data_IF_041580749987
#
_entry.id   IF_041580749987
#
_cell.length_a   1.000
_cell.length_b   1.000
_cell.length_c   1.000
_cell.angle_alpha   90.00
_cell.angle_beta   90.00
_cell.angle_gamma   90.00
#
_symmetry.space_group_name_H-M   'P 1'
#
loop_
_entity.id
_entity.type
_entity.pdbx_description
1 polymer ?
#
# COMPACT_ATOMS: atom_id res chain seq x y z
N UNK A 1 7.78 -16.74 -16.19
CA UNK A 1 8.16 -15.39 -16.34
C UNK A 1 8.14 -14.63 -15.27
N UNK A 2 6.93 -14.73 -14.01
CA UNK A 2 6.94 -14.08 -13.38
C UNK A 2 8.25 -14.05 -12.00
N UNK A 3 8.99 -15.47 -11.80
CA UNK A 3 9.85 -15.79 -11.24
C UNK A 3 11.03 -14.85 -11.56
N UNK A 4 11.64 -14.39 -12.48
CA UNK A 4 12.42 -13.65 -13.11
C UNK A 4 12.51 -12.17 -12.23
N UNK A 5 11.29 -11.77 -12.23
CA UNK A 5 11.37 -10.37 -11.67
C UNK A 5 11.40 -10.36 -10.15
N UNK A 6 11.03 -11.58 -9.48
CA UNK A 6 11.24 -11.64 -8.09
C UNK A 6 12.84 -12.15 -7.70
N UNK A 7 13.73 -12.92 -8.41
CA UNK A 7 15.03 -13.47 -8.39
C UNK A 7 16.10 -12.25 -7.48
N UNK A 8 15.70 -11.08 -8.23
CA UNK A 8 16.76 -9.66 -7.94
C UNK A 8 16.03 -9.58 -5.94
N UNK A 9 15.02 -9.50 -6.22
CA UNK A 9 14.33 -8.74 -4.65
C UNK A 9 14.92 -9.84 -4.06
N UNK A 10 15.04 -11.28 -4.22
CA UNK A 10 15.42 -12.37 -3.30
C UNK A 10 17.00 -12.42 -3.29
N UNK A 11 18.27 -11.91 -4.10
CA UNK A 11 19.21 -12.50 -4.14
C UNK A 11 19.76 -10.76 -3.57
N UNK A 12 19.16 -9.70 -3.49
CA UNK A 12 19.08 -8.59 -2.56
C UNK A 12 19.16 -8.72 -0.96
N UNK A 13 18.13 -8.98 -0.69
CA UNK A 13 17.16 -9.80 0.76
C UNK A 13 18.39 -11.00 1.51
N UNK A 14 19.07 -12.12 0.71
CA UNK A 14 19.70 -12.68 1.10
C UNK A 14 21.33 -12.13 1.23
N UNK A 15 21.68 -11.45 -0.04
CA UNK A 15 22.92 -10.66 0.37
C UNK A 15 22.74 -9.23 1.22
N UNK A 16 21.81 -9.01 2.13
CA UNK A 16 21.94 -8.62 3.40
C UNK A 16 22.33 -6.92 3.52
N UNK A 17 22.40 -6.46 1.77
CA UNK A 17 22.87 -5.36 1.65
C UNK A 17 21.99 -4.12 1.66
N UNK A 18 22.44 -3.49 3.00
CA UNK A 18 21.45 -2.47 3.70
C UNK A 18 22.19 -0.88 2.89
N UNK A 19 21.65 0.24 2.61
CA UNK A 19 21.47 1.37 1.97
C UNK A 19 21.46 2.01 3.38
N UNK A 20 21.79 3.38 3.58
CA UNK A 20 21.13 4.68 5.00
C UNK A 20 21.37 5.23 3.83
N UNK A 21 20.46 6.70 3.95
CA UNK A 21 19.66 7.97 3.34
C UNK A 21 21.01 8.86 3.77
N UNK A 22 21.71 9.44 3.10
CA UNK A 22 23.05 10.29 3.40
C UNK A 22 21.75 11.02 3.38
N UNK A 23 22.28 12.45 4.57
CA UNK A 23 21.67 13.89 4.75
C UNK A 23 22.63 14.86 4.80
N UNK A 24 22.45 15.27 4.07
CA UNK A 24 23.67 16.62 4.19
C UNK A 24 23.69 17.65 4.65
N UNK A 25 24.13 17.97 6.16
CA UNK A 25 24.03 19.34 7.27
C UNK A 25 22.40 18.91 8.12
N UNK A 26 21.73 17.68 8.49
CA UNK A 26 20.72 17.82 9.26
C UNK A 26 21.34 16.43 10.32
N UNK A 27 21.23 16.68 11.43
CA UNK A 27 21.22 15.56 12.46
C UNK A 27 20.28 14.45 12.48
N UNK A 28 19.33 13.93 11.27
CA UNK A 28 18.54 13.29 11.93
C UNK A 28 18.66 11.39 11.83
N UNK A 29 18.48 10.53 12.85
CA UNK A 29 18.58 9.92 12.89
C UNK A 29 18.40 8.76 11.28
N UNK A 30 19.94 8.04 10.72
CA UNK A 30 20.02 7.44 9.68
C UNK A 30 18.90 6.29 9.65
N UNK A 31 17.78 6.75 8.37
CA UNK A 31 16.83 5.92 8.03
C UNK A 31 17.79 4.92 6.95
N UNK A 32 17.89 3.62 7.87
CA UNK A 32 18.52 2.45 7.51
C UNK A 32 17.58 1.29 6.65
N UNK A 33 17.64 0.96 5.81
CA UNK A 33 17.13 -0.14 5.17
C UNK A 33 17.45 -0.97 4.55
N UNK A 34 17.32 -2.21 4.15
CA UNK A 34 17.37 -3.21 3.06
C UNK A 34 17.30 -2.82 1.84
N UNK A 35 18.29 -2.88 0.66
CA UNK A 35 17.90 -2.73 -0.71
C UNK A 35 16.82 -3.27 -1.14
N UNK A 36 16.28 -4.64 -0.88
CA UNK A 36 15.71 -5.22 -1.29
C UNK A 36 14.31 -4.57 -1.36
N UNK A 37 14.03 -3.76 0.21
CA UNK A 37 12.77 -3.10 0.46
C UNK A 37 12.72 -2.01 -0.49
N UNK A 38 13.52 -1.34 -0.73
CA UNK A 38 13.34 -0.37 -1.94
C UNK A 38 12.88 -1.30 -3.07
N UNK A 39 13.53 -2.23 -3.74
CA UNK A 39 13.23 -2.89 -4.78
C UNK A 39 11.47 -3.05 -4.85
N UNK A 40 11.65 -3.81 -3.71
CA UNK A 40 10.11 -4.40 -3.65
C UNK A 40 9.05 -3.37 -3.72
N UNK A 41 9.11 -1.76 -3.21
CA UNK A 41 8.58 -0.71 -3.09
C UNK A 41 8.56 -0.40 -4.70
N UNK A 42 9.54 -0.26 -5.39
CA UNK A 42 9.60 -0.10 -6.98
C UNK A 42 8.68 -0.95 -7.66
N UNK A 43 8.56 -2.37 -7.50
CA UNK A 43 7.49 -3.52 -7.87
C UNK A 43 6.03 -3.00 -7.51
N UNK A 44 6.19 -2.45 -6.45
CA UNK A 44 4.27 -2.19 -5.70
C UNK A 44 3.89 -1.45 -6.71
N UNK A 45 4.57 -0.60 -6.70
CA UNK A 45 4.68 1.30 -7.76
C UNK A 45 3.75 0.38 -8.83
N UNK A 46 5.13 -0.31 -9.52
CA UNK A 46 4.68 -0.77 -11.13
C UNK A 46 3.85 -1.36 -11.40
N UNK A 47 3.56 -2.85 -10.38
CA UNK A 47 2.04 -3.33 -10.20
C UNK A 47 1.16 -2.54 -10.01
N UNK A 48 0.83 -1.62 -9.15
CA UNK A 48 -0.15 -0.69 -9.28
C UNK A 48 -0.22 0.27 -10.59
N UNK A 49 0.71 0.49 -11.08
CA UNK A 49 0.51 1.11 -12.72
C UNK A 49 0.07 0.30 -13.74
N UNK A 50 0.69 -0.85 -13.71
CA UNK A 50 0.55 -1.90 -14.36
C UNK A 50 -1.09 -2.72 -14.62
N UNK A 51 -1.83 -2.25 -13.44
CA UNK A 51 -2.91 -3.18 -12.86
C UNK A 51 -4.07 -1.94 -13.83
N UNK A 52 -3.83 -0.64 -13.55
CA UNK A 52 -4.50 0.85 -14.41
C UNK A 52 -4.30 1.17 -15.90
N UNK A 53 -3.74 0.15 -16.21
CA UNK A 53 -3.34 0.57 -18.19
C UNK A 53 -4.16 -0.75 -18.57
N UNK A 54 -4.37 -2.01 -17.53
CA UNK A 54 -4.75 -2.60 -17.87
C UNK A 54 -6.27 -2.94 -17.82
N UNK A 55 -6.68 -2.61 -17.05
CA UNK A 55 -8.21 -1.68 -16.82
C UNK A 55 -8.52 -1.09 -17.78
N UNK A 56 -7.72 -0.03 -18.20
CA UNK A 56 -8.16 1.42 -19.37
C UNK A 56 -8.15 0.50 -20.63
N UNK A 57 -7.61 -0.49 -21.07
CA UNK A 57 -7.20 -1.44 -21.95
C UNK A 57 -8.66 -2.13 -22.42
N UNK A 58 -8.56 -2.53 -21.39
CA UNK A 58 -10.20 -3.54 -21.31
C UNK A 58 -11.30 -3.16 -21.44
N UNK A 59 -11.44 -1.67 -20.36
CA UNK A 59 -12.29 -1.29 -20.78
C UNK A 59 -12.73 -0.45 -22.12
N UNK A 60 -11.71 0.16 -22.85
CA UNK A 60 -11.36 0.62 -24.27
C UNK A 60 -11.89 -0.18 -25.10
N UNK A 61 -11.35 -1.67 -24.91
CA UNK A 61 -11.90 -2.74 -25.90
C UNK A 61 -13.19 -3.12 -25.70
N UNK A 62 -13.55 -3.25 -24.60
CA UNK A 62 -15.22 -3.84 -24.39
C UNK A 62 -15.89 -2.77 -24.89
N UNK A 63 -15.62 -1.44 -24.96
CA UNK A 63 -16.63 -0.04 -25.59
C UNK A 63 -16.54 -0.02 -26.98
N UNK A 64 -15.13 -0.43 -28.16
CA UNK A 64 -14.99 -0.69 -29.00
C UNK A 64 -15.88 -2.06 -29.78
N UNK A 65 -15.63 -2.97 -28.68
CA UNK A 65 -17.11 -4.08 -29.16
C UNK A 65 -18.59 -4.09 -29.26
N UNK A 66 -18.85 -2.85 -28.22
CA UNK A 66 -20.30 -2.95 -27.70
C UNK A 66 -20.79 -2.16 -29.39
N UNK A 67 -19.91 -0.92 -29.59
CA UNK A 67 -20.39 -0.06 -30.83
C UNK A 67 -20.11 -0.77 -32.43
N UNK A 68 -19.09 -1.93 -32.27
CA UNK A 68 -19.01 -2.51 -33.54
C UNK A 68 -19.82 -3.78 -33.58
N UNK A 69 -19.85 -4.17 -32.60
CA UNK A 69 -20.32 -5.87 -33.32
C UNK A 69 -21.73 -6.08 -32.49
N UNK A 70 -22.26 -5.21 -31.73
CA UNK A 70 -23.45 -6.20 -31.19
C UNK A 70 -24.76 -5.20 -31.55
N UNK A 71 -25.41 -6.21 -31.75
CA UNK A 71 -26.62 -5.84 -31.96
C UNK A 71 -27.48 -5.12 -30.75
N UNK A 72 -28.52 -4.23 -31.31
CA UNK A 72 -29.64 -3.25 -30.15
C UNK A 72 -30.16 -4.18 -29.99
N UNK A 73 -30.41 -4.06 -28.59
CA UNK A 73 -31.05 -5.29 -27.48
C UNK A 73 -30.61 -6.86 -27.23
N UNK A 74 -28.98 -6.36 -27.12
CA UNK A 74 -28.62 -7.45 -26.41
C UNK A 74 -28.01 -7.10 -25.18
N UNK A 75 -28.38 -7.79 -23.63
CA UNK A 75 -27.86 -7.48 -22.42
C UNK A 75 -26.44 -7.14 -22.23
N UNK A 76 -25.52 -7.86 -22.97
CA UNK A 76 -24.19 -7.79 -23.18
C UNK A 76 -24.06 -5.85 -23.12
N UNK A 77 -25.08 -5.22 -23.61
CA UNK A 77 -24.99 -4.08 -23.46
C UNK A 77 -24.47 -3.04 -22.42
N UNK A 78 -24.67 -3.44 -21.41
CA UNK A 78 -24.82 -2.69 -19.51
C UNK A 78 -22.96 -3.34 -19.66
N UNK A 79 -22.38 -3.90 -20.17
CA UNK A 79 -20.77 -4.96 -19.81
C UNK A 79 -19.87 -3.52 -18.98
N UNK A 80 -20.06 -2.43 -20.35
CA UNK A 80 -18.66 -1.46 -19.90
C UNK A 80 -18.98 -0.77 -18.98
N UNK A 81 -20.40 -0.17 -18.37
CA UNK A 81 -20.61 0.49 -17.00
C UNK A 81 -20.55 -0.67 -15.96
N UNK A 82 -20.83 -1.97 -15.74
CA UNK A 82 -20.25 -3.02 -15.20
C UNK A 82 -18.88 -2.98 -14.46
N UNK A 83 -18.16 -2.79 -15.87
CA UNK A 83 -16.67 -2.80 -16.01
C UNK A 83 -16.08 -1.76 -14.89
N UNK A 84 -16.94 -0.70 -15.24
CA UNK A 84 -16.14 0.71 -14.06
C UNK A 84 -16.60 1.14 -12.72
N UNK A 85 -17.69 0.18 -12.67
CA UNK A 85 -18.11 0.20 -11.41
C UNK A 85 -17.62 -1.00 -9.89
N UNK A 86 -17.50 -2.43 -11.03
CA UNK A 86 -16.99 -3.55 -10.20
C UNK A 86 -15.83 -3.30 -9.50
N UNK A 87 -14.73 -2.08 -9.42
CA UNK A 87 -13.87 -1.87 -8.90
C UNK A 87 -14.08 -1.37 -7.95
N UNK A 88 -14.81 -0.52 -7.99
CA UNK A 88 -15.00 0.53 -6.72
C UNK A 88 -16.34 -0.06 -5.91
N UNK A 89 -16.80 -1.31 -6.14
CA UNK A 89 -17.94 -1.69 -5.45
C UNK A 89 -16.92 -2.83 -4.57
N UNK A 90 -16.13 -3.81 -5.29
CA UNK A 90 -15.16 -4.53 -4.09
C UNK A 90 -14.45 -3.69 -3.63
N UNK A 91 -13.59 -2.81 -3.79
CA UNK A 91 -12.51 -2.11 -3.06
C UNK A 91 -13.70 -1.68 -2.10
N UNK A 92 -14.98 -0.92 -2.30
CA UNK A 92 -16.01 -0.68 -1.09
C UNK A 92 -16.19 -1.86 -0.13
N UNK A 93 -16.56 -2.88 -0.77
CA UNK A 93 -16.81 -4.08 0.29
C UNK A 93 -15.44 -4.73 1.25
N UNK A 94 -14.06 -4.12 0.80
CA UNK A 94 -12.54 -4.58 1.83
C UNK A 94 -13.04 -2.94 2.82
N UNK A 95 -13.17 -1.63 2.46
CA UNK A 95 -13.39 -0.80 3.18
C UNK A 95 -14.00 -1.41 4.35
N UNK A 96 -15.14 -2.00 4.67
CA UNK A 96 -15.73 -2.35 5.64
C UNK A 96 -15.24 -3.15 6.91
N UNK A 97 -14.40 -4.67 6.34
CA UNK A 97 -13.81 -4.68 7.96
C UNK A 97 -12.17 -4.04 8.12
N UNK A 98 -12.25 -2.50 7.51
CA UNK A 98 -11.14 -1.92 7.53
C UNK A 98 -11.49 -1.08 8.89
N UNK A 99 -12.57 -0.06 8.18
CA UNK A 99 -13.69 0.48 9.07
C UNK A 99 -13.83 0.05 10.54
N UNK A 100 -14.00 -1.71 10.53
CA UNK A 100 -14.25 -2.49 11.71
C UNK A 100 -13.34 -2.13 12.62
N UNK A 101 -12.14 -2.59 11.69
CA UNK A 101 -10.47 -2.51 12.60
C UNK A 101 -10.33 -1.08 13.33
N UNK A 102 -10.23 -0.09 12.25
CA UNK A 102 -10.25 1.22 12.81
C UNK A 102 -10.77 1.32 14.11
N UNK A 103 -12.32 0.99 13.84
CA UNK A 103 -13.09 1.41 15.01
C UNK A 103 -13.00 0.98 16.11
N UNK A 104 -11.98 -0.12 16.23
CA UNK A 104 -12.14 -1.00 17.42
C UNK A 104 -10.54 -1.20 17.84
N UNK A 105 -9.82 -0.21 17.01
CA UNK A 105 -8.27 0.15 17.31
C UNK A 105 -7.98 0.01 18.86
N UNK A 106 -8.89 1.43 19.00
CA UNK A 106 -8.28 2.38 20.29
C UNK A 106 -8.75 0.99 21.80
N UNK A 107 -9.84 0.46 21.28
CA UNK A 107 -10.02 -0.55 22.35
C UNK A 107 -8.93 -1.71 22.26
N UNK A 108 -8.30 -1.84 21.07
CA UNK A 108 -7.23 -3.41 20.98
C UNK A 108 -6.03 -2.54 21.75
N UNK A 109 -6.01 -1.37 21.59
CA UNK A 109 -4.51 -0.96 21.70
C UNK A 109 -4.64 -0.78 23.42
N UNK A 110 -5.85 -0.16 23.97
CA UNK A 110 -5.97 -0.18 25.85
C UNK A 110 -5.46 -1.53 26.08
N UNK A 111 -6.67 -2.71 25.31
CA UNK A 111 -5.77 -4.09 26.27
C UNK A 111 -4.63 -4.57 25.74
N UNK A 112 -4.32 -4.24 25.05
CA UNK A 112 -2.14 -4.13 24.45
C UNK A 112 -1.73 -3.88 25.80
N UNK A 113 -2.22 -2.66 25.66
CA UNK A 113 -0.93 -1.72 27.26
C UNK A 113 -1.18 -2.28 28.18
N UNK A 114 -2.82 -2.75 28.70
CA UNK A 114 -3.32 -3.27 30.17
C UNK A 114 -2.40 -5.03 30.37
N UNK A 115 -1.93 -5.67 29.62
CA UNK A 115 -1.13 -6.66 29.15
C UNK A 115 0.32 -6.63 29.36
N UNK A 116 0.78 -5.62 28.81
CA UNK A 116 1.78 -4.82 28.70
C UNK A 116 2.39 -4.36 30.21
N UNK A 117 1.50 -3.55 30.91
CA UNK A 117 1.70 -2.83 32.06
C UNK A 117 1.80 -4.05 33.27
N UNK A 118 1.01 -5.30 32.91
CA UNK A 118 0.93 -6.52 33.93
C UNK A 118 2.26 -7.18 33.75
N UNK A 119 2.95 -6.94 32.76
CA UNK A 119 4.72 -7.58 32.92
C UNK A 119 5.38 -6.65 32.62
N UNK A 120 5.16 -5.41 33.44
CA UNK A 120 6.75 -4.34 34.09
C UNK A 120 6.89 -3.84 32.68
N UNK A 121 6.24 -3.88 31.53
CA UNK A 121 7.09 -3.29 30.40
C UNK A 121 6.30 -1.79 29.86
N UNK A 122 6.79 -0.92 30.63
CA UNK A 122 6.77 0.48 30.67
C UNK A 122 6.52 1.35 29.32
N UNK A 123 5.53 1.76 28.99
CA UNK A 123 5.07 2.54 27.76
C UNK A 123 6.26 3.66 27.93
N UNK A 124 7.29 3.39 26.79
CA UNK A 124 7.67 4.91 26.69
C UNK A 124 7.07 5.81 25.63
N UNK A 125 6.56 7.11 25.77
CA UNK A 125 6.33 8.00 25.18
C UNK A 125 7.39 8.84 24.05
N UNK A 126 7.73 7.97 23.47
CA UNK A 126 8.33 8.86 22.44
C UNK A 126 7.52 10.03 21.60
N UNK A 127 8.13 11.11 21.82
CA UNK A 127 7.34 12.65 21.17
C UNK A 127 7.51 12.47 19.57
N UNK A 128 6.24 12.88 18.83
CA UNK A 128 6.67 13.53 17.50
C UNK A 128 7.71 14.15 17.08
N UNK A 129 8.74 14.16 16.14
CA UNK A 129 9.83 14.98 15.79
C UNK A 129 9.55 16.06 15.87
N UNK A 130 8.28 16.40 15.14
CA UNK A 130 7.96 18.06 15.11
C UNK A 130 7.98 19.05 16.38
N UNK A 131 7.74 18.13 17.49
CA UNK A 131 7.60 18.34 18.99
C UNK A 131 9.06 18.42 19.75
N UNK A 132 10.24 17.82 19.35
CA UNK A 132 11.36 18.26 19.55
C UNK A 132 12.23 19.07 18.90
N UNK A 133 11.88 19.51 17.64
CA UNK A 133 12.48 20.09 16.72
C UNK A 133 11.86 22.08 17.55
N UNK A 134 10.78 21.63 17.89
CA UNK A 134 10.78 23.82 18.59
C UNK A 134 10.87 23.68 20.12
N UNK A 135 11.58 22.67 20.94
CA UNK A 135 12.37 22.54 22.03
C UNK A 135 13.67 22.62 22.09
N UNK A 136 14.53 22.54 20.42
CA UNK A 136 15.60 23.13 20.40
C UNK A 136 16.12 24.36 20.28
N UNK A 137 15.41 24.92 19.42
CA UNK A 137 15.36 26.61 18.42
C UNK A 137 14.71 27.50 20.57
N UNK A 138 14.53 27.14 21.47
CA UNK A 138 14.59 28.07 22.80
C UNK A 138 15.73 27.92 23.56
#
# INVERSE_FOLDING_TARGET
MSLILFVPSWLLEDSGLIAYRYFKKQRKTPVIEGVHKWYSNVLEVYTGFSVIIAYFMLIFETFSYVITELPPGNPAFFTPIILVFLPLITTGYFAIPLYFYEKHLPNIQKRIRSRLEKINITEIKIPSFDKLADQVER
#
